data_IF_065341113315
#
_entry.id   IF_065341113315
#
_cell.length_a   1.000
_cell.length_b   1.000
_cell.length_c   1.000
_cell.angle_alpha   90.00
_cell.angle_beta   90.00
_cell.angle_gamma   90.00
#
_symmetry.space_group_name_H-M   'P 1'
#
loop_
_entity.id
_entity.type
_entity.pdbx_description
1 polymer ?
#
# COMPACT_ATOMS: atom_id res chain seq x y z
N UNK A 1 -24.50 -56.14 58.97
CA UNK A 1 -24.62 -55.24 57.50
C UNK A 1 -23.58 -55.99 56.58
N UNK A 2 -24.74 -56.31 55.69
CA UNK A 2 -24.24 -56.92 53.95
C UNK A 2 -22.79 -56.53 53.99
N UNK A 3 -22.26 -56.79 53.32
CA UNK A 3 -22.07 -58.62 52.26
C UNK A 3 -20.82 -58.82 51.67
N UNK A 4 -20.94 -59.97 51.43
CA UNK A 4 -20.09 -60.51 50.26
C UNK A 4 -18.61 -60.45 49.94
N UNK A 5 -17.58 -60.84 50.00
CA UNK A 5 -16.43 -61.01 49.38
C UNK A 5 -17.37 -62.31 48.31
N UNK A 6 -16.21 -62.59 46.83
CA UNK A 6 -14.57 -62.41 46.16
C UNK A 6 -14.72 -62.65 44.60
N UNK A 7 -13.17 -62.61 44.78
CA UNK A 7 -12.36 -63.29 43.14
C UNK A 7 -12.79 -63.74 41.59
N UNK A 8 -11.40 -63.43 40.94
CA UNK A 8 -11.48 -63.82 39.69
C UNK A 8 -11.74 -62.57 38.80
N UNK A 9 -10.84 -62.44 37.85
CA UNK A 9 -10.02 -63.34 36.51
C UNK A 9 -11.14 -64.13 35.94
N UNK A 10 -11.63 -63.28 34.90
CA UNK A 10 -12.20 -63.90 33.59
C UNK A 10 -12.06 -62.85 32.36
N UNK A 11 -11.38 -62.70 31.41
CA UNK A 11 -11.35 -63.86 30.36
C UNK A 11 -12.62 -62.87 29.37
N UNK A 12 -12.31 -62.73 28.10
CA UNK A 12 -12.54 -62.51 26.98
C UNK A 12 -13.70 -61.29 26.94
N UNK A 13 -12.86 -60.24 26.26
CA UNK A 13 -13.51 -59.63 24.89
C UNK A 13 -12.42 -59.16 23.60
N UNK A 14 -12.10 -60.25 23.12
CA UNK A 14 -11.54 -59.82 21.66
C UNK A 14 -12.62 -59.06 20.96
N UNK A 15 -12.54 -57.43 20.16
CA UNK A 15 -12.35 -57.50 19.00
C UNK A 15 -12.19 -55.96 18.86
N UNK A 16 -10.93 -55.81 17.76
CA UNK A 16 -10.41 -55.11 16.21
C UNK A 16 -10.97 -53.75 16.93
N UNK A 17 -10.09 -52.77 17.40
CA UNK A 17 -10.25 -51.35 16.71
C UNK A 17 -8.38 -51.19 16.56
N UNK A 18 -7.63 -52.27 15.51
CA UNK A 18 -7.08 -51.84 14.38
C UNK A 18 -7.36 -51.34 13.52
N UNK A 19 -8.08 -49.76 13.95
CA UNK A 19 -7.99 -48.70 12.94
C UNK A 19 -6.73 -48.67 11.90
N UNK A 20 -6.68 -49.44 10.65
CA UNK A 20 -5.72 -48.97 9.70
C UNK A 20 -5.57 -47.81 9.55
N UNK A 21 -4.57 -47.24 9.71
CA UNK A 21 -3.77 -45.94 9.29
C UNK A 21 -3.87 -46.97 7.85
N UNK A 22 -4.80 -46.38 6.78
CA UNK A 22 -4.53 -46.47 5.43
C UNK A 22 -3.36 -45.08 5.13
N UNK A 23 -1.98 -45.75 5.03
CA UNK A 23 -1.02 -45.14 4.26
C UNK A 23 -1.98 -44.88 3.23
N UNK A 24 -1.90 -43.32 3.33
CA UNK A 24 -2.36 -42.57 2.11
C UNK A 24 -1.51 -43.07 0.92
N UNK A 25 -1.19 -43.88 0.44
CA UNK A 25 -1.05 -44.07 -0.87
C UNK A 25 -0.13 -42.46 -1.28
N UNK A 26 0.95 -42.06 -1.94
CA UNK A 26 1.22 -41.42 -2.25
C UNK A 26 0.92 -41.92 -3.93
N UNK A 27 -0.55 -41.09 -4.59
CA UNK A 27 -1.08 -41.51 -5.43
C UNK A 27 0.49 -40.55 -6.51
N UNK A 28 1.00 -41.55 -7.38
CA UNK A 28 1.73 -40.48 -8.26
C UNK A 28 1.23 -39.14 -9.02
N UNK A 29 2.11 -38.15 -8.12
CA UNK A 29 1.24 -36.73 -8.86
C UNK A 29 1.55 -36.99 -10.08
N UNK A 30 0.17 -36.75 -11.20
CA UNK A 30 0.38 -36.76 -12.54
C UNK A 30 1.60 -35.78 -12.95
N UNK A 31 2.29 -36.59 -13.97
CA UNK A 31 3.33 -35.56 -14.57
C UNK A 31 3.14 -34.79 -14.93
N UNK A 32 3.67 -33.22 -14.40
CA UNK A 32 3.65 -32.48 -15.12
C UNK A 32 3.36 -31.07 -15.91
N UNK A 33 1.89 -30.99 -15.07
CA UNK A 33 0.70 -30.04 -15.86
C UNK A 33 1.39 -28.92 -14.96
N UNK A 34 1.87 -27.93 -15.65
CA UNK A 34 2.26 -26.55 -15.59
C UNK A 34 1.16 -25.44 -16.15
N UNK A 35 0.64 -24.32 -15.23
CA UNK A 35 -0.46 -23.62 -15.18
C UNK A 35 0.06 -22.30 -15.86
N UNK A 36 -0.44 -22.19 -16.98
CA UNK A 36 -0.27 -20.05 -17.42
C UNK A 36 -1.09 -19.82 -17.06
N UNK A 37 -0.95 -18.73 -15.78
CA UNK A 37 -1.81 -17.18 -15.23
C UNK A 37 -1.60 -16.37 -16.08
N UNK A 38 -2.24 -15.85 -17.26
CA UNK A 38 -1.99 -14.98 -18.26
C UNK A 38 -2.63 -13.86 -18.06
N UNK A 39 -2.23 -12.54 -17.60
CA UNK A 39 -2.88 -10.82 -17.58
C UNK A 39 -2.76 -10.48 -18.73
N UNK A 40 -4.25 -9.61 -18.79
CA UNK A 40 -3.54 -8.52 -19.72
C UNK A 40 -3.96 -7.06 -19.00
N UNK A 41 -3.11 -6.58 -18.81
CA UNK A 41 -3.29 -4.89 -17.98
C UNK A 41 -3.80 -4.20 -18.52
N UNK A 42 -4.55 -3.85 -19.82
CA UNK A 42 -4.57 -2.92 -20.44
C UNK A 42 -6.21 -3.15 -20.24
N UNK A 43 -7.00 -4.55 -20.48
CA UNK A 43 -8.77 -4.60 -19.86
C UNK A 43 -8.56 -5.36 -18.13
N UNK A 44 -7.78 -5.33 -17.90
CA UNK A 44 -7.92 -5.44 -16.43
C UNK A 44 -8.19 -7.26 -16.53
N UNK A 45 -8.09 -8.13 -17.14
CA UNK A 45 -8.50 -9.57 -17.09
C UNK A 45 -7.18 -10.43 -17.21
N UNK A 46 -7.85 -11.50 -16.49
CA UNK A 46 -6.97 -12.74 -16.23
C UNK A 46 -7.71 -13.88 -16.53
N UNK A 47 -7.08 -14.56 -17.24
CA UNK A 47 -6.99 -16.04 -17.76
C UNK A 47 -6.18 -17.41 -17.19
N UNK A 48 -6.24 -18.26 -16.26
CA UNK A 48 -5.46 -19.79 -16.30
C UNK A 48 -5.83 -20.13 -17.49
N UNK A 49 -4.58 -21.11 -17.99
CA UNK A 49 -4.93 -22.10 -18.88
C UNK A 49 -3.73 -22.94 -18.16
N UNK A 50 -4.60 -24.52 -18.43
CA UNK A 50 -3.33 -25.66 -18.19
C UNK A 50 -3.06 -26.18 -19.52
N UNK A 51 -1.52 -26.20 -19.63
CA UNK A 51 -0.77 -26.47 -20.29
C UNK A 51 -0.04 -28.06 -20.27
N UNK A 52 -0.40 -29.43 -20.94
CA UNK A 52 0.39 -30.52 -20.62
C UNK A 52 2.25 -30.79 -21.67
N UNK A 53 2.01 -30.00 -22.54
CA UNK A 53 2.97 -30.27 -23.78
C UNK A 53 3.95 -29.40 -23.34
N UNK A 54 5.23 -30.40 -23.19
CA UNK A 54 6.39 -30.08 -22.65
C UNK A 54 7.12 -28.60 -24.34
N UNK A 55 6.71 -29.29 -25.13
CA UNK A 55 7.24 -28.19 -26.56
C UNK A 55 6.80 -26.68 -26.34
N UNK A 56 5.80 -26.73 -26.28
CA UNK A 56 4.88 -25.45 -25.71
C UNK A 56 5.71 -24.67 -24.85
N UNK A 57 5.71 -25.15 -23.60
CA UNK A 57 6.80 -25.06 -22.66
C UNK A 57 7.88 -24.74 -22.89
N UNK A 58 8.77 -24.98 -23.44
CA UNK A 58 10.14 -24.87 -23.81
C UNK A 58 11.21 -23.26 -23.79
N UNK A 59 10.17 -23.10 -24.19
CA UNK A 59 10.20 -21.33 -24.95
C UNK A 59 10.05 -20.43 -23.61
N UNK A 60 9.95 -20.98 -22.30
CA UNK A 60 10.10 -20.01 -21.01
C UNK A 60 11.12 -20.63 -20.51
N UNK A 61 11.31 -21.77 -20.79
CA UNK A 61 12.57 -22.29 -19.57
C UNK A 61 13.81 -21.54 -20.03
N UNK A 62 15.01 -21.14 -18.75
CA UNK A 62 16.14 -20.79 -18.88
C UNK A 62 15.65 -18.97 -19.05
N UNK A 63 14.60 -18.98 -19.16
CA UNK A 63 13.95 -17.02 -19.27
C UNK A 63 14.22 -16.63 -17.61
N UNK A 64 14.60 -15.70 -17.96
CA UNK A 64 14.48 -14.68 -15.88
C UNK A 64 12.79 -13.84 -16.13
N UNK A 65 12.62 -14.08 -15.04
CA UNK A 65 11.67 -12.98 -14.51
C UNK A 65 12.27 -11.50 -15.46
N UNK A 66 10.58 -10.82 -15.93
CA UNK A 66 11.01 -9.34 -16.62
C UNK A 66 11.45 -9.64 -18.15
N UNK A 67 11.57 -11.04 -18.47
CA UNK A 67 12.15 -11.23 -20.14
C UNK A 67 10.74 -11.15 -20.50
N UNK A 68 10.59 -10.67 -21.82
CA UNK A 68 10.09 -10.55 -23.12
C UNK A 68 10.26 -11.90 -23.78
N UNK A 69 9.07 -12.70 -23.95
CA UNK A 69 8.91 -14.13 -24.76
C UNK A 69 7.37 -13.87 -26.11
N UNK A 70 7.85 -14.32 -26.95
CA UNK A 70 7.13 -14.32 -27.86
C UNK A 70 5.97 -15.67 -27.65
N UNK A 71 4.63 -15.73 -27.50
CA UNK A 71 3.62 -16.13 -27.70
C UNK A 71 3.17 -17.63 -28.50
N UNK A 72 3.93 -17.18 -29.98
CA UNK A 72 3.65 -17.77 -30.86
C UNK A 72 3.61 -19.48 -30.70
N UNK A 73 4.37 -19.77 -29.92
CA UNK A 73 5.05 -21.52 -29.56
C UNK A 73 3.88 -21.91 -28.93
N UNK A 74 3.20 -20.84 -27.86
CA UNK A 74 2.37 -21.73 -26.96
C UNK A 74 0.90 -22.03 -27.68
N UNK A 75 0.39 -21.81 -28.50
CA UNK A 75 -0.81 -21.97 -29.39
C UNK A 75 -1.13 -20.69 -30.26
N UNK A 76 -1.81 -21.24 -31.11
CA UNK A 76 -2.37 -20.54 -32.51
C UNK A 76 -2.71 -19.35 -32.15
N UNK A 77 -3.43 -19.42 -31.22
CA UNK A 77 -4.45 -18.14 -30.52
C UNK A 77 -3.58 -17.15 -30.24
N UNK A 78 -2.38 -17.03 -29.59
CA UNK A 78 -1.31 -16.49 -29.33
C UNK A 78 -0.55 -16.00 -29.98
N UNK A 79 -0.25 -16.11 -31.29
CA UNK A 79 0.11 -15.90 -32.72
C UNK A 79 0.36 -13.58 -32.27
N UNK A 80 1.55 -13.75 -32.43
CA UNK A 80 1.89 -12.05 -32.76
C UNK A 80 1.85 -11.84 -30.84
N UNK A 81 1.13 -12.35 -29.95
CA UNK A 81 1.30 -11.82 -28.71
C UNK A 81 2.82 -11.84 -28.17
N UNK A 82 3.06 -10.78 -27.07
CA UNK A 82 4.34 -11.13 -27.07
C UNK A 82 4.09 -10.26 -24.99
N UNK A 83 4.62 -11.98 -24.77
CA UNK A 83 4.24 -12.20 -23.27
C UNK A 83 5.95 -11.63 -22.21
N UNK A 84 5.11 -11.21 -21.03
CA UNK A 84 6.82 -10.94 -20.15
C UNK A 84 6.35 -12.04 -19.12
N UNK A 85 6.92 -12.65 -18.50
CA UNK A 85 7.83 -13.34 -17.25
C UNK A 85 7.20 -12.48 -16.15
N UNK A 86 6.02 -12.55 -14.96
CA UNK A 86 6.16 -11.80 -14.25
C UNK A 86 6.49 -11.92 -12.88
N UNK A 87 6.21 -13.83 -12.85
CA UNK A 87 7.07 -14.46 -11.40
C UNK A 87 6.61 -15.90 -11.74
N UNK A 88 6.22 -16.61 -10.51
CA UNK A 88 5.25 -17.80 -10.50
C UNK A 88 5.34 -18.10 -8.58
N UNK A 89 4.74 -19.34 -9.39
CA UNK A 89 4.73 -20.64 -7.74
C UNK A 89 5.79 -21.32 -8.04
N UNK A 90 6.38 -21.89 -6.88
CA UNK A 90 7.19 -23.40 -7.48
C UNK A 90 6.03 -24.73 -6.86
N UNK A 91 6.28 -26.11 -7.36
CA UNK A 91 5.35 -26.99 -6.74
C UNK A 91 5.01 -27.07 -5.45
N UNK A 92 5.81 -26.97 -4.38
CA UNK A 92 5.35 -26.63 -3.12
C UNK A 92 4.79 -25.23 -2.69
N UNK A 93 4.77 -24.41 -3.75
CA UNK A 93 4.04 -23.22 -3.39
C UNK A 93 4.85 -22.38 -3.43
N UNK A 94 5.96 -22.14 -3.04
CA UNK A 94 7.15 -20.98 -2.93
C UNK A 94 7.09 -20.29 -4.21
N UNK A 95 7.08 -18.98 -3.59
CA UNK A 95 7.01 -17.99 -4.52
C UNK A 95 8.38 -17.33 -5.43
N UNK A 96 8.25 -17.39 -6.71
CA UNK A 96 9.72 -16.43 -7.16
C UNK A 96 10.13 -15.04 -6.97
N UNK A 97 11.65 -14.97 -6.71
CA UNK A 97 11.57 -13.08 -6.68
C UNK A 97 12.68 -13.04 -7.63
N UNK A 98 12.72 -11.63 -8.02
CA UNK A 98 13.77 -11.17 -8.51
C UNK A 98 14.79 -11.04 -7.86
N UNK A 99 15.95 -11.13 -8.40
CA UNK A 99 17.10 -10.73 -8.77
C UNK A 99 18.20 -11.71 -7.68
N UNK A 100 16.98 -13.64 -7.29
CA UNK A 100 17.69 -14.52 -7.18
C UNK A 100 18.23 -15.24 -8.47
N UNK A 101 19.79 -15.14 -8.79
CA UNK A 101 19.94 -15.65 -9.93
C UNK A 101 20.20 -17.19 -9.83
N UNK A 102 19.63 -18.10 -9.71
CA UNK A 102 18.99 -19.67 -9.31
C UNK A 102 18.26 -19.98 -9.84
N UNK A 103 17.97 -21.50 -10.68
CA UNK A 103 16.83 -22.25 -10.88
C UNK A 103 16.16 -22.44 -9.98
N UNK A 104 16.81 -22.95 -8.68
CA UNK A 104 16.10 -23.38 -7.42
C UNK A 104 15.72 -22.79 -6.61
N UNK A 105 15.49 -23.35 -4.86
CA UNK A 105 14.81 -22.44 -4.18
C UNK A 105 16.79 -22.08 -3.25
N UNK A 106 15.90 -20.96 -2.73
CA UNK A 106 17.54 -20.52 -1.63
C UNK A 106 16.80 -20.21 -0.39
N UNK A 107 17.62 -19.89 0.62
CA UNK A 107 17.22 -19.14 1.85
C UNK A 107 17.56 -18.24 2.15
N UNK A 108 16.66 -16.64 1.90
CA UNK A 108 17.48 -15.27 2.14
C UNK A 108 17.13 -14.56 3.61
N UNK A 109 17.52 -14.12 3.92
CA UNK A 109 16.92 -13.43 5.08
C UNK A 109 16.44 -12.12 4.85
N UNK A 110 14.57 -12.21 4.80
CA UNK A 110 14.21 -11.15 4.53
C UNK A 110 13.66 -9.98 5.47
N UNK A 111 13.47 -8.57 5.17
CA UNK A 111 13.42 -7.54 5.90
C UNK A 111 11.89 -7.04 5.61
N UNK A 112 11.24 -5.81 6.01
CA UNK A 112 10.21 -5.12 5.59
C UNK A 112 10.71 -4.73 4.25
N UNK A 113 9.80 -4.65 3.29
CA UNK A 113 9.90 -4.13 1.75
C UNK A 113 9.97 -5.26 1.03
N UNK A 114 10.92 -6.36 1.32
CA UNK A 114 10.79 -7.52 0.48
C UNK A 114 9.84 -7.96 -0.36
N UNK A 115 9.95 -8.63 -1.36
CA UNK A 115 8.78 -9.58 -2.04
C UNK A 115 9.00 -10.70 -0.91
N UNK A 116 7.47 -10.98 -1.13
CA UNK A 116 8.10 -12.42 -0.74
C UNK A 116 7.75 -12.86 1.33
N UNK A 117 7.37 -11.42 1.49
CA UNK A 117 7.59 -11.90 3.11
C UNK A 117 6.63 -10.31 3.61
N UNK A 118 6.00 -10.93 4.60
CA UNK A 118 5.51 -9.32 5.23
C UNK A 118 5.63 -9.56 6.67
N UNK A 119 6.33 -8.51 7.25
CA UNK A 119 6.96 -8.49 9.11
C UNK A 119 5.60 -8.73 9.89
N UNK A 120 5.71 -9.20 10.66
CA UNK A 120 4.64 -9.16 11.98
C UNK A 120 4.98 -8.10 13.04
N UNK A 121 6.33 -7.85 13.28
CA UNK A 121 7.00 -6.58 14.48
C UNK A 121 7.60 -5.88 13.48
N UNK A 122 7.80 -4.78 13.90
CA UNK A 122 8.67 -3.71 13.56
C UNK A 122 9.89 -3.84 13.68
N UNK A 123 10.88 -3.69 12.50
CA UNK A 123 12.50 -4.59 12.42
C UNK A 123 12.38 -5.92 12.63
N UNK A 124 11.45 -6.64 12.14
CA UNK A 124 11.43 -8.32 12.47
C UNK A 124 12.46 -8.56 10.84
N UNK A 125 13.25 -9.72 10.84
CA UNK A 125 14.14 -10.15 9.47
C UNK A 125 13.71 -11.57 9.40
N UNK A 126 12.87 -12.44 8.79
CA UNK A 126 13.25 -13.97 8.88
C UNK A 126 13.31 -14.54 7.51
N UNK A 127 14.56 -15.68 8.09
CA UNK A 127 15.08 -16.72 6.98
C UNK A 127 14.21 -17.26 5.75
N UNK A 128 13.43 -17.26 4.76
CA UNK A 128 12.49 -17.75 4.10
C UNK A 128 13.19 -18.32 2.84
N UNK A 129 12.63 -19.50 2.80
CA UNK A 129 12.90 -20.41 1.40
C UNK A 129 12.30 -19.49 0.33
N UNK A 130 12.97 -19.12 -0.86
CA UNK A 130 11.84 -18.85 -2.12
C UNK A 130 12.88 -19.04 -3.31
N UNK A 131 11.87 -19.12 -4.21
CA UNK A 131 12.31 -19.39 -5.45
C UNK A 131 13.14 -19.04 -6.41
N UNK A 132 14.19 -18.89 -6.69
CA UNK A 132 15.08 -18.06 -7.54
C UNK A 132 14.38 -17.77 -8.96
N UNK A 133 14.81 -16.50 -9.79
CA UNK A 133 14.01 -15.91 -10.80
C UNK A 133 13.97 -16.60 -12.23
N UNK A 134 15.10 -17.64 -12.17
CA UNK A 134 14.99 -18.04 -13.73
C UNK A 134 14.14 -19.17 -13.73
N UNK A 135 13.45 -19.36 -14.78
CA UNK A 135 12.40 -20.25 -15.24
C UNK A 135 12.35 -22.00 -15.06
N UNK A 136 12.30 -22.71 -14.94
CA UNK A 136 12.17 -24.26 -14.62
C UNK A 136 10.93 -25.03 -14.77
N UNK A 137 11.50 -26.44 -15.09
CA UNK A 137 10.01 -27.07 -15.34
C UNK A 137 9.15 -27.63 -14.13
N UNK A 138 9.91 -27.05 -12.93
CA UNK A 138 9.76 -27.65 -11.82
C UNK A 138 8.56 -26.72 -10.96
N UNK A 139 8.39 -25.50 -11.31
CA UNK A 139 7.08 -24.37 -11.76
C UNK A 139 5.81 -25.57 -11.41
N UNK A 140 4.70 -24.73 -10.53
CA UNK A 140 3.41 -25.03 -11.06
C UNK A 140 2.83 -24.07 -11.47
N UNK A 141 2.63 -23.29 -11.30
CA UNK A 141 2.56 -22.06 -11.39
C UNK A 141 3.07 -20.96 -12.40
N UNK A 142 2.90 -20.00 -13.73
CA UNK A 142 4.13 -18.90 -14.44
C UNK A 142 2.64 -17.95 -14.43
N UNK A 143 3.11 -17.15 -13.91
CA UNK A 143 2.50 -15.75 -14.13
C UNK A 143 2.46 -14.92 -15.37
N UNK A 144 2.22 -14.58 -16.41
CA UNK A 144 2.22 -14.04 -17.46
C UNK A 144 1.31 -12.61 -18.02
N UNK A 145 2.14 -11.59 -18.23
CA UNK A 145 1.18 -10.23 -18.52
C UNK A 145 1.80 -9.94 -20.12
N UNK A 146 0.31 -9.44 -20.88
CA UNK A 146 0.08 -9.28 -22.32
C UNK A 146 1.15 -8.13 -22.23
N UNK A 147 2.09 -7.78 -23.02
CA UNK A 147 3.03 -6.26 -23.06
C UNK A 147 2.44 -5.91 -25.20
N UNK A 148 2.19 -6.59 -26.21
CA UNK A 148 1.76 -6.17 -26.80
C UNK A 148 0.45 -7.52 -27.26
N UNK A 149 -0.49 -7.01 -27.34
CA UNK A 149 -1.52 -7.55 -28.37
C UNK A 149 -0.95 -8.12 -29.75
N UNK A 150 -1.48 -9.62 -29.92
CA UNK A 150 -1.61 -10.49 -31.81
C UNK A 150 -2.92 -9.82 -32.18
N UNK A 151 -2.66 -10.99 -33.55
CA UNK A 151 -3.74 -10.58 -34.17
C UNK A 151 -5.36 -10.98 -34.14
N UNK A 152 -4.80 -12.32 -33.43
CA UNK A 152 -6.08 -12.63 -32.79
C UNK A 152 -7.39 -12.20 -31.36
N UNK A 153 -7.73 -12.01 -31.25
CA UNK A 153 -8.60 -12.16 -30.04
C UNK A 153 -8.86 -13.22 -29.25
N UNK A 154 -8.53 -13.59 -28.27
CA UNK A 154 -8.66 -14.34 -26.63
C UNK A 154 -9.78 -14.37 -26.16
N UNK A 155 -10.84 -14.95 -26.20
CA UNK A 155 -11.74 -15.48 -25.20
C UNK A 155 -11.49 -15.35 -23.90
N UNK A 156 -12.35 -14.41 -23.27
CA UNK A 156 -12.32 -14.12 -21.80
C UNK A 156 -11.16 -13.14 -21.32
N UNK A 157 -9.93 -13.18 -22.00
CA UNK A 157 -9.01 -12.36 -21.89
C UNK A 157 -8.86 -10.99 -22.75
N UNK A 158 -8.87 -10.95 -23.93
CA UNK A 158 -9.18 -9.35 -24.60
C UNK A 158 -10.56 -9.04 -25.12
N UNK A 159 -11.43 -10.25 -24.76
CA UNK A 159 -12.94 -9.52 -25.46
C UNK A 159 -13.72 -8.86 -24.64
N UNK A 160 -13.37 -9.25 -23.05
CA UNK A 160 -13.78 -8.58 -21.79
C UNK A 160 -12.93 -7.54 -21.01
N UNK A 161 -13.81 -6.66 -21.06
CA UNK A 161 -13.39 -4.85 -20.74
C UNK A 161 -13.57 -5.02 -18.92
N UNK A 162 -13.20 -4.99 -17.92
CA UNK A 162 -13.18 -4.63 -16.92
C UNK A 162 -12.77 -2.85 -16.45
N UNK A 163 -13.76 -1.81 -15.83
CA UNK A 163 -13.84 -0.63 -15.75
C UNK A 163 -13.13 -0.68 -14.39
N UNK A 164 -12.28 0.25 -14.04
CA UNK A 164 -11.65 0.59 -12.73
C UNK A 164 -12.60 1.00 -11.81
N UNK A 165 -12.76 0.04 -10.56
CA UNK A 165 -13.70 0.57 -9.36
C UNK A 165 -13.93 1.36 -8.85
N UNK A 166 -12.41 2.12 -8.88
CA UNK A 166 -12.07 3.43 -7.81
C UNK A 166 -11.41 4.71 -8.72
N UNK A 167 -11.98 5.96 -8.62
CA UNK A 167 -11.50 7.28 -8.95
C UNK A 167 -10.59 7.91 -8.25
N UNK A 168 -9.84 8.73 -8.56
CA UNK A 168 -8.37 9.52 -8.04
C UNK A 168 -9.58 10.45 -6.72
N UNK A 169 -8.94 10.40 -5.56
CA UNK A 169 -9.21 10.87 -4.33
C UNK A 169 -8.56 12.28 -3.45
N UNK A 170 -7.56 12.33 -4.47
CA UNK A 170 -6.62 13.28 -4.26
C UNK A 170 -6.77 15.24 -5.25
N UNK A 171 -7.13 16.06 -4.42
CA UNK A 171 -7.40 16.76 -5.29
C UNK A 171 -6.63 17.04 -6.94
N UNK A 172 -5.38 17.24 -6.49
CA UNK A 172 -4.25 17.30 -7.70
C UNK A 172 -4.49 16.29 -8.65
N UNK A 173 -4.92 14.97 -8.24
CA UNK A 173 -4.93 13.63 -9.00
C UNK A 173 -6.40 13.46 -9.87
N UNK A 174 -7.09 14.36 -9.57
CA UNK A 174 -8.78 14.44 -9.98
C UNK A 174 -8.80 16.01 -11.32
N UNK A 175 -7.49 16.99 -10.68
CA UNK A 175 -7.26 17.76 -12.09
C UNK A 175 -6.50 16.98 -12.84
N UNK A 176 -5.23 16.39 -12.79
CA UNK A 176 -4.76 15.61 -13.71
C UNK A 176 -5.68 14.68 -14.43
N UNK A 177 -6.50 14.05 -13.95
CA UNK A 177 -7.50 13.27 -14.99
C UNK A 177 -7.88 13.64 -15.73
N UNK A 178 -8.62 14.92 -15.36
CA UNK A 178 -9.40 15.72 -16.39
C UNK A 178 -9.24 16.99 -17.14
N UNK A 179 -7.71 16.90 -17.36
CA UNK A 179 -7.08 17.84 -17.81
C UNK A 179 -7.32 19.56 -17.03
N UNK A 180 -8.13 19.71 -15.88
CA UNK A 180 -8.36 20.67 -15.58
C UNK A 180 -6.90 21.77 -14.87
N UNK A 181 -7.44 22.97 -15.06
CA UNK A 181 -6.11 24.11 -14.87
C UNK A 181 -6.46 24.42 -13.26
N UNK A 182 -5.92 25.45 -13.11
CA UNK A 182 -6.31 25.92 -11.45
C UNK A 182 -7.38 27.22 -11.30
N UNK A 183 -7.44 27.62 -12.61
CA UNK A 183 -8.42 28.64 -12.75
C UNK A 183 -9.96 28.08 -13.37
N UNK A 184 -10.04 26.78 -13.62
CA UNK A 184 -11.39 26.11 -13.84
C UNK A 184 -12.40 26.43 -12.58
N UNK A 185 -11.24 26.30 -11.43
CA UNK A 185 -11.68 26.14 -10.14
C UNK A 185 -12.93 27.45 -9.79
N UNK A 186 -12.37 28.87 -10.41
CA UNK A 186 -13.13 30.16 -10.21
C UNK A 186 -14.46 29.68 -11.28
N UNK A 187 -15.28 30.20 -10.83
CA UNK A 187 -17.00 30.01 -11.13
C UNK A 187 -16.92 31.51 -12.24
N UNK A 188 -16.31 31.14 -13.65
CA UNK A 188 -16.92 32.05 -14.93
C UNK A 188 -18.59 31.27 -14.58
N UNK A 189 -19.55 32.03 -14.18
CA UNK A 189 -20.94 31.92 -14.83
C UNK A 189 -21.78 32.26 -13.33
N UNK A 190 -21.69 33.47 -13.26
CA UNK A 190 -23.47 34.27 -13.00
C UNK A 190 -22.64 35.82 -12.55
N UNK A 191 -22.63 36.59 -13.55
CA UNK A 191 -22.84 38.05 -12.99
C UNK A 191 -24.31 38.41 -12.04
N UNK A 192 -24.14 38.32 -11.13
CA UNK A 192 -25.26 39.02 -10.07
C UNK A 192 -24.82 38.41 -8.67
N UNK A 193 -23.75 38.41 -8.41
CA UNK A 193 -23.80 38.11 -6.13
C UNK A 193 -22.23 39.28 -5.79
N UNK A 194 -22.49 40.54 -5.71
CA UNK A 194 -21.66 41.07 -4.87
C UNK A 194 -21.63 40.82 -3.12
N UNK A 195 -20.35 40.91 -2.79
CA UNK A 195 -20.13 40.50 -1.83
C UNK A 195 -20.31 38.93 -0.89
N UNK A 196 -19.90 37.95 -1.76
CA UNK A 196 -19.67 36.69 -0.36
C UNK A 196 -18.29 35.92 -1.00
N UNK A 197 -16.67 36.01 -0.48
CA UNK A 197 -16.28 35.17 -1.19
C UNK A 197 -16.47 33.36 -1.15
N UNK A 198 -17.32 33.18 -2.32
CA UNK A 198 -17.08 31.59 -2.29
C UNK A 198 -16.64 31.38 -3.43
N UNK A 199 -15.50 30.73 -2.88
CA UNK A 199 -14.38 29.97 -3.42
C UNK A 199 -14.99 28.51 -3.42
N UNK A 200 -15.89 29.04 -4.74
CA UNK A 200 -16.60 27.89 -5.38
C UNK A 200 -15.65 26.21 -5.75
N UNK A 201 -15.71 24.96 -4.70
CA UNK A 201 -14.38 24.77 -5.22
C UNK A 201 -14.88 23.28 -6.62
N UNK A 202 -14.66 23.98 -7.94
CA UNK A 202 -15.55 23.17 -8.88
C UNK A 202 -15.09 21.65 -9.22
N UNK A 203 -13.51 21.50 -8.24
CA UNK A 203 -13.59 20.23 -8.24
C UNK A 203 -13.99 19.17 -8.02
N UNK A 204 -15.26 19.51 -6.78
CA UNK A 204 -16.19 19.04 -6.13
C UNK A 204 -16.80 18.67 -7.05
N UNK A 205 -17.60 19.05 -8.25
CA UNK A 205 -17.78 18.50 -9.26
C UNK A 205 -17.76 17.41 -10.30
N UNK A 206 -16.44 17.51 -10.16
CA UNK A 206 -15.44 16.10 -11.03
C UNK A 206 -15.15 15.12 -10.34
N UNK A 207 -15.63 15.22 -9.03
CA UNK A 207 -15.44 13.89 -8.43
C UNK A 207 -16.66 12.72 -8.90
N UNK A 208 -16.10 11.27 -9.74
CA UNK A 208 -16.31 9.93 -10.15
C UNK A 208 -17.24 9.70 -8.98
N UNK A 209 -18.57 9.65 -9.12
CA UNK A 209 -19.55 9.24 -8.26
C UNK A 209 -19.94 7.62 -8.75
N UNK A 210 -19.90 6.73 -7.70
CA UNK A 210 -20.47 5.86 -7.99
C UNK A 210 -21.74 5.25 -7.54
N UNK A 211 -23.29 5.03 -8.06
CA UNK A 211 -24.38 4.22 -7.85
C UNK A 211 -23.46 2.66 -7.26
N UNK A 212 -24.67 2.75 -6.21
CA UNK A 212 -24.31 1.36 -5.19
C UNK A 212 -26.05 1.24 -5.27
N UNK A 213 -26.48 -0.22 -5.68
CA UNK A 213 -27.44 -0.49 -5.27
C UNK A 213 -26.98 -1.66 -4.11
N UNK A 214 -27.78 -1.28 -3.20
CA UNK A 214 -28.13 -2.22 -2.00
C UNK A 214 -28.49 -3.61 -2.27
N UNK A 215 -28.13 -4.31 -1.40
CA UNK A 215 -28.74 -5.95 -1.83
C UNK A 215 -29.76 -6.25 -1.30
N UNK A 216 -30.49 -5.27 -0.72
CA UNK A 216 -31.83 -5.96 0.39
C UNK A 216 -32.89 -5.39 -0.78
N UNK A 217 -34.08 -6.01 -0.68
CA UNK A 217 -35.39 -5.70 -1.46
C UNK A 217 -36.23 -4.16 -1.08
N UNK A 218 -35.90 -3.81 -2.15
CA UNK A 218 -37.21 -2.32 -1.73
C UNK A 218 -35.96 -0.98 -1.10
N UNK A 219 -34.79 -1.31 -1.45
CA UNK A 219 -33.99 -0.20 -0.86
C UNK A 219 -33.32 0.80 -2.26
N UNK A 220 -33.74 1.86 -2.37
CA UNK A 220 -33.46 2.83 -3.14
C UNK A 220 -31.46 2.94 -3.65
N UNK A 221 -31.41 3.29 -4.87
CA UNK A 221 -29.97 3.26 -5.42
C UNK A 221 -29.57 4.58 -4.61
N UNK A 222 -28.32 4.55 -4.19
CA UNK A 222 -27.60 5.60 -3.29
C UNK A 222 -26.13 6.00 -3.99
N UNK A 223 -25.63 7.19 -4.30
CA UNK A 223 -23.82 7.23 -4.88
C UNK A 223 -23.04 7.91 -3.73
N UNK A 224 -22.21 7.31 -4.09
CA UNK A 224 -21.45 7.22 -3.12
C UNK A 224 -19.92 8.10 -3.69
N UNK A 225 -19.49 8.96 -2.94
CA UNK A 225 -17.81 9.81 -3.20
C UNK A 225 -16.85 9.90 -2.76
N UNK A 226 -15.52 9.87 -2.58
CA UNK A 226 -14.67 9.55 -1.85
C UNK A 226 -14.61 10.94 -1.36
N UNK A 227 -14.26 11.07 -0.03
CA UNK A 227 -14.09 12.44 0.56
C UNK A 227 -12.47 12.90 -0.20
N UNK A 228 -12.39 14.39 -0.63
CA UNK A 228 -11.18 14.81 -1.42
C UNK A 228 -10.49 14.85 -0.27
N UNK A 229 -8.98 14.74 -0.79
CA UNK A 229 -7.93 15.18 0.11
C UNK A 229 -7.20 15.73 -0.62
N UNK A 230 -6.67 16.82 0.68
CA UNK A 230 -5.59 18.20 0.20
C UNK A 230 -5.66 18.90 -1.34
N UNK A 231 -7.77 19.22 -0.38
CA UNK A 231 -8.54 20.50 -1.43
C UNK A 231 -8.06 21.75 -0.18
N UNK A 232 -7.88 22.72 -0.85
CA UNK A 232 -8.01 24.16 0.17
C UNK A 232 -9.12 24.11 0.61
N UNK A 233 -9.57 24.45 1.58
CA UNK A 233 -11.13 24.77 2.34
C UNK A 233 -11.05 25.60 2.98
N UNK A 234 -11.90 26.36 3.55
CA UNK A 234 -12.22 27.91 4.29
C UNK A 234 -11.50 27.57 5.84
N UNK A 235 -11.90 26.42 5.94
CA UNK A 235 -11.06 25.63 7.51
C UNK A 235 -9.72 25.88 7.69
N UNK A 236 -9.22 25.25 6.36
CA UNK A 236 -8.02 25.29 6.34
C UNK A 236 -7.14 27.00 6.29
N UNK A 237 -7.84 27.39 5.32
CA UNK A 237 -7.21 28.97 5.26
C UNK A 237 -7.17 29.88 6.64
N UNK A 238 -8.23 29.05 7.41
CA UNK A 238 -8.78 29.88 9.17
C UNK A 238 -7.27 28.89 9.86
N UNK A 239 -6.72 27.84 9.84
CA UNK A 239 -5.89 27.70 10.51
C UNK A 239 -4.69 28.23 10.31
N UNK A 240 -4.31 28.36 9.04
CA UNK A 240 -3.49 29.20 8.31
C UNK A 240 -3.32 30.45 9.23
N UNK A 241 -4.25 31.44 9.07
CA UNK A 241 -4.37 32.75 9.42
C UNK A 241 -4.30 32.66 11.19
N UNK A 242 -5.02 32.05 11.69
CA UNK A 242 -4.59 31.30 12.74
C UNK A 242 -3.26 31.22 13.52
N UNK A 243 -2.76 29.72 12.65
CA UNK A 243 -1.12 29.99 13.17
C UNK A 243 0.09 31.25 12.71
N UNK A 244 -0.53 31.94 11.27
CA UNK A 244 0.30 33.32 11.38
C UNK A 244 0.13 34.48 12.68
N UNK A 245 -0.93 34.40 13.27
CA UNK A 245 -1.67 35.02 14.48
C UNK A 245 -0.92 35.19 15.38
N UNK A 246 -1.12 33.30 15.55
CA UNK A 246 0.09 33.11 17.00
C UNK A 246 1.24 33.18 16.89
N UNK A 247 2.05 33.52 15.54
CA UNK A 247 3.35 33.72 15.60
C UNK A 247 3.97 35.03 15.66
N UNK A 248 2.79 36.33 15.35
CA UNK A 248 2.85 37.57 15.61
C UNK A 248 2.82 37.76 17.14
N UNK A 249 1.57 37.45 17.44
CA UNK A 249 1.25 37.23 19.37
C UNK A 249 2.36 37.05 19.82
N UNK A 250 2.82 35.96 19.48
CA UNK A 250 4.56 35.80 20.27
C UNK A 250 5.56 36.93 19.99
N UNK A 251 5.74 37.09 19.15
CA UNK A 251 6.81 38.28 18.61
C UNK A 251 6.49 39.63 18.97
N UNK A 252 5.44 39.82 19.27
CA UNK A 252 4.98 40.97 20.00
C UNK A 252 5.34 40.75 21.69
N UNK A 253 4.70 39.60 22.54
CA UNK A 253 5.00 39.34 23.88
C UNK A 253 6.45 39.39 23.92
N UNK A 254 7.26 38.68 23.21
CA UNK A 254 9.00 38.77 23.25
C UNK A 254 9.55 40.07 23.73
N UNK A 255 8.94 41.11 22.44
CA UNK A 255 9.39 42.28 22.31
C UNK A 255 9.15 43.26 23.48
N UNK A 256 7.82 42.93 24.06
CA UNK A 256 6.92 43.62 25.17
C UNK A 256 8.18 43.23 26.34
N UNK A 257 8.05 41.76 26.41
CA UNK A 257 8.72 41.26 28.03
C UNK A 257 10.34 41.53 28.31
N UNK A 258 11.27 42.39 26.55
CA UNK A 258 12.79 42.13 26.24
C UNK A 258 12.71 43.92 26.63
N UNK A 259 11.48 44.46 26.28
CA UNK A 259 11.27 45.99 26.61
C UNK A 259 11.34 46.38 28.08
N UNK A 260 10.29 45.18 29.03
CA UNK A 260 10.00 45.41 30.06
C UNK A 260 11.25 45.36 30.85
N UNK A 261 12.11 44.43 30.46
CA UNK A 261 13.28 43.71 31.27
C UNK A 261 14.76 44.70 31.22
N UNK A 262 14.81 45.01 29.86
CA UNK A 262 15.24 46.76 29.37
C UNK A 262 15.15 47.35 30.84
N UNK A 263 14.03 47.87 30.60
CA UNK A 263 13.81 49.18 32.12
C UNK A 263 13.78 48.77 33.10
N UNK A 264 13.43 47.22 33.89
CA UNK A 264 14.20 47.02 34.81
C UNK A 264 15.75 47.04 35.00
N UNK A 265 16.21 46.49 34.29
CA UNK A 265 17.58 46.85 34.20
C UNK A 265 18.25 48.20 34.35
N UNK A 266 17.54 49.16 33.43
CA UNK A 266 17.84 50.26 33.34
C UNK A 266 18.01 50.91 34.88
N UNK A 267 16.54 50.90 35.65
CA UNK A 267 16.68 50.76 37.03
C UNK A 267 17.45 50.87 37.88
N UNK A 268 17.86 49.27 37.98
CA UNK A 268 19.00 48.78 38.62
C UNK A 268 20.51 49.15 38.84
N UNK A 269 20.94 49.26 37.15
CA UNK A 269 21.76 50.10 36.91
C UNK A 269 22.02 51.07 37.08
N UNK A 270 20.95 52.03 37.66
CA UNK A 270 20.97 53.31 37.96
C UNK A 270 20.92 54.06 39.59
N UNK A 271 20.34 52.70 39.84
CA UNK A 271 20.11 52.54 41.53
C UNK A 271 21.70 51.90 42.00
N UNK A 272 22.39 51.36 41.31
CA UNK A 272 23.67 50.69 41.90
C UNK A 272 24.92 51.49 41.63
N UNK A 273 24.58 52.39 40.22
CA UNK A 273 25.20 53.71 39.54
C UNK A 273 25.15 54.75 41.47
N UNK A 274 24.38 55.24 41.77
CA UNK A 274 24.00 56.07 42.85
C UNK A 274 24.80 55.45 43.99
N UNK A 275 24.25 54.03 44.50
CA UNK A 275 25.20 53.52 45.75
C UNK A 275 26.52 53.40 45.45
N UNK A 276 27.07 53.84 44.12
CA UNK A 276 28.69 53.38 44.13
C UNK A 276 28.81 55.01 44.26
N UNK A 277 28.22 56.04 43.63
CA UNK A 277 28.73 57.42 44.03
C UNK A 277 28.57 57.98 44.84
N UNK A 278 27.73 57.70 45.89
CA UNK A 278 27.43 57.68 47.25
C UNK A 278 28.66 57.34 48.44
N UNK A 279 29.01 56.03 47.69
CA UNK A 279 29.94 55.86 48.81
C UNK A 279 31.24 56.23 48.28
N UNK A 280 31.55 56.49 47.28
CA UNK A 280 32.69 57.31 46.92
C UNK A 280 32.48 58.77 47.40
N UNK A 281 31.68 59.64 47.30
CA UNK A 281 31.07 60.75 48.02
C UNK A 281 32.14 60.62 50.03
N UNK A 282 31.27 59.51 50.16
CA UNK A 282 31.33 59.20 52.03
C UNK A 282 32.86 59.05 51.80
N UNK A 283 33.66 58.23 51.35
CA UNK A 283 34.94 58.00 51.22
C UNK A 283 35.65 59.33 51.30
N UNK A 284 35.44 60.12 50.21
CA UNK A 284 36.14 61.71 49.95
C UNK A 284 36.19 62.19 51.21
N UNK A 285 34.87 62.07 51.62
CA UNK A 285 34.55 63.42 53.16
C UNK A 285 35.87 62.83 54.17
N UNK A 286 35.50 61.34 54.36
CA UNK A 286 36.26 60.93 55.17
C UNK A 286 37.82 60.79 54.96
N UNK A 287 38.36 61.27 54.23
CA UNK A 287 39.64 61.62 53.92
C UNK A 287 40.26 62.97 54.20
N UNK A 288 39.29 63.72 54.32
CA UNK A 288 39.34 65.28 54.52
C UNK A 288 39.46 65.63 55.85
N UNK A 289 39.26 65.08 56.91
CA UNK A 289 39.64 64.94 58.02
C UNK A 289 41.04 64.73 58.15
#
# INVERSE_FOLDING_TARGET
HLEFRPFSLFTLFSQLTAASRQLHDPHPQPAGKMKLNISYPANGSQKLIEIEDERKLRVFMEKRMGAEVPGDSVGDEFKGYIFKITGGNDKQGFPMKQGVMHPTRVRLLLSDGHSCYRPRRTGERKRKSVRGCIVGMDLSVLALSIVKQGEADIPGLTDVVHPKRLGPKRATKIRKFFSLTKDDDVCVLLSQCPRSGNISHFVRKYVIRREVQPKGEGKKPYTKAPKIQRLVTPQRLQHKRHRIALKRRQAEKVKDEANEYAQILAKRVAERKAEKADARKRRASSMRK
#
